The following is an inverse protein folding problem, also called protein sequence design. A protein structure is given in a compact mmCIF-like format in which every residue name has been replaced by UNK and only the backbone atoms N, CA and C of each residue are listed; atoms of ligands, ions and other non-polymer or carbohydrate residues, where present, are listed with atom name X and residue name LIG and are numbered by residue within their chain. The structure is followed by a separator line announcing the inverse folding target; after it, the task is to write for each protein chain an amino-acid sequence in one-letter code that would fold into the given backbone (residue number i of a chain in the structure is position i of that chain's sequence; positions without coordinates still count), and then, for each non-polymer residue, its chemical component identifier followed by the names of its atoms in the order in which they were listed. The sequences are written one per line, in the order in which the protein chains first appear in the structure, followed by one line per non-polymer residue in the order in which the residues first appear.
data_IF_866907768734
#
_entry.id   IF_866907768734
#
_cell.length_a   1.000
_cell.length_b   1.000
_cell.length_c   1.000
_cell.angle_alpha   90.00
_cell.angle_beta   90.00
_cell.angle_gamma   90.00
#
_symmetry.space_group_name_H-M   'P 1'
#
loop_
_entity.id
_entity.type
_entity.pdbx_description
1 polymer ?
#
# COMPACT_ATOMS: atom_id res chain seq x y z
N UNK A 1 37.68 23.11 -17.98
CA UNK A 1 36.97 23.86 -18.94
C UNK A 1 36.45 22.61 -19.89
N UNK A 2 34.70 22.47 -19.26
CA UNK A 2 34.03 21.61 -20.28
C UNK A 2 32.77 22.40 -20.67
N UNK A 3 32.58 22.66 -21.97
CA UNK A 3 31.86 22.68 -22.46
C UNK A 3 31.21 21.75 -23.48
N UNK A 4 29.93 21.77 -22.71
CA UNK A 4 28.80 21.12 -23.64
C UNK A 4 28.05 22.00 -24.54
N UNK A 5 27.85 21.44 -25.86
CA UNK A 5 27.19 21.95 -27.13
C UNK A 5 25.71 21.79 -27.03
N UNK A 6 24.70 23.10 -27.03
CA UNK A 6 23.46 23.42 -27.44
C UNK A 6 22.75 24.05 -28.67
N UNK A 7 22.43 23.32 -29.38
CA UNK A 7 21.81 23.62 -30.61
C UNK A 7 21.33 24.67 -30.92
N UNK A 8 20.76 25.89 -30.01
CA UNK A 8 20.28 26.50 -29.87
C UNK A 8 21.15 28.08 -28.58
N UNK A 9 21.57 28.79 -29.47
CA UNK A 9 22.65 29.54 -29.04
C UNK A 9 22.52 30.77 -28.14
N UNK A 10 22.54 29.89 -26.35
CA UNK A 10 22.38 30.92 -25.49
C UNK A 10 23.24 30.89 -24.49
N UNK A 11 24.62 31.90 -24.59
CA UNK A 11 25.64 31.49 -23.25
C UNK A 11 25.06 32.18 -22.11
N UNK A 12 24.80 31.64 -21.08
CA UNK A 12 24.86 32.48 -19.70
C UNK A 12 26.23 31.89 -19.21
N UNK A 13 26.77 33.18 -18.61
CA UNK A 13 27.60 32.65 -17.70
C UNK A 13 27.98 32.78 -16.22
N UNK A 14 27.87 31.41 -15.99
CA UNK A 14 29.15 31.29 -14.71
C UNK A 14 28.21 31.84 -13.59
N UNK A 15 27.56 30.92 -12.61
CA UNK A 15 27.98 31.06 -11.27
C UNK A 15 28.23 29.37 -10.92
N UNK A 16 29.26 29.26 -9.85
CA UNK A 16 29.75 27.41 -9.33
C UNK A 16 28.35 27.36 -8.19
N UNK A 17 27.87 26.49 -8.56
CA UNK A 17 27.02 25.60 -7.76
C UNK A 17 27.20 24.50 -6.97
N UNK A 18 27.19 24.56 -5.53
CA UNK A 18 27.38 23.57 -5.09
C UNK A 18 26.17 22.65 -5.54
N UNK A 19 26.65 21.20 -5.01
CA UNK A 19 26.08 19.88 -5.03
C UNK A 19 24.37 19.52 -4.21
N UNK A 20 24.30 20.56 -3.97
CA UNK A 20 22.69 20.79 -3.01
C UNK A 20 21.63 21.15 -4.35
N UNK A 21 21.93 22.32 -5.19
CA UNK A 21 21.27 23.17 -6.21
C UNK A 21 20.85 21.99 -7.20
N UNK A 22 21.02 21.09 -7.55
CA UNK A 22 20.43 20.34 -8.80
C UNK A 22 18.90 20.03 -9.00
N UNK A 23 17.94 20.21 -8.08
CA UNK A 23 16.77 20.07 -8.22
C UNK A 23 16.13 21.29 -8.84
N UNK A 24 16.30 22.34 -8.67
CA UNK A 24 15.57 23.44 -9.24
C UNK A 24 15.51 23.80 -10.76
N UNK A 25 17.20 23.52 -11.68
CA UNK A 25 16.94 22.93 -12.54
C UNK A 25 15.88 22.31 -13.34
N UNK A 26 15.60 21.12 -12.82
CA UNK A 26 14.70 20.38 -13.40
C UNK A 26 13.54 20.94 -12.99
N UNK A 27 13.08 21.39 -12.39
CA UNK A 27 11.78 22.01 -12.24
C UNK A 27 11.42 23.14 -13.03
N UNK A 28 12.11 23.48 -13.83
CA UNK A 28 12.18 24.58 -15.09
C UNK A 28 11.89 23.59 -15.90
N UNK A 29 12.90 22.29 -16.52
CA UNK A 29 12.62 21.26 -17.25
C UNK A 29 11.45 20.66 -17.44
N UNK A 30 10.92 20.27 -16.19
CA UNK A 30 9.23 19.61 -15.68
C UNK A 30 8.30 20.21 -15.95
N UNK A 31 8.25 21.29 -16.50
CA UNK A 31 6.89 22.18 -17.36
C UNK A 31 7.10 21.18 -18.95
N UNK A 32 6.19 20.16 -19.28
CA UNK A 32 6.38 19.81 -20.77
C UNK A 32 6.29 21.02 -22.17
N UNK A 33 6.00 22.14 -21.51
CA UNK A 33 5.90 23.07 -22.44
C UNK A 33 7.10 23.95 -22.33
N UNK A 34 8.07 23.67 -23.50
CA UNK A 34 8.46 24.31 -23.81
C UNK A 34 8.09 26.19 -24.02
N UNK A 35 8.39 26.86 -23.19
CA UNK A 35 7.63 28.22 -23.18
C UNK A 35 7.72 28.54 -24.98
N UNK A 36 6.71 28.51 -25.54
CA UNK A 36 6.72 28.83 -27.08
C UNK A 36 7.31 30.39 -26.61
N UNK A 37 8.09 30.69 -27.93
CA UNK A 37 8.12 31.92 -28.57
C UNK A 37 7.54 33.11 -28.54
N UNK A 38 5.78 32.46 -28.77
CA UNK A 38 5.01 33.49 -28.49
C UNK A 38 4.67 33.26 -27.02
N UNK A 39 4.94 32.55 -25.90
CA UNK A 39 4.13 33.10 -24.74
C UNK A 39 4.92 33.27 -24.10
N UNK A 40 6.96 33.37 -24.61
CA UNK A 40 7.56 33.91 -23.77
C UNK A 40 7.43 35.55 -24.64
N UNK A 41 7.29 35.93 -25.81
CA UNK A 41 7.08 37.56 -26.31
C UNK A 41 5.65 37.81 -25.41
N UNK A 42 4.45 36.93 -24.90
CA UNK A 42 3.93 37.41 -24.47
C UNK A 42 4.01 37.68 -22.99
N UNK A 43 4.60 37.33 -22.25
CA UNK A 43 5.10 37.79 -20.78
C UNK A 43 6.12 38.67 -21.27
N UNK A 44 7.16 39.18 -22.14
CA UNK A 44 7.89 39.95 -21.93
C UNK A 44 7.33 41.38 -22.47
N UNK A 45 6.28 41.20 -23.33
CA UNK A 45 5.59 42.60 -23.81
C UNK A 45 4.11 42.92 -22.61
N UNK A 46 3.38 42.16 -22.21
CA UNK A 46 2.22 42.48 -21.52
C UNK A 46 2.54 42.22 -20.10
N UNK A 47 2.80 41.10 -19.13
CA UNK A 47 3.16 40.73 -18.25
C UNK A 47 4.40 41.39 -17.19
N UNK A 48 5.62 42.01 -18.48
CA UNK A 48 6.78 42.37 -18.10
C UNK A 48 6.75 43.84 -18.40
N UNK A 49 5.34 44.03 -18.54
CA UNK A 49 5.41 45.66 -18.86
C UNK A 49 5.93 46.76 -17.97
N UNK A 50 6.62 47.58 -18.85
CA UNK A 50 6.80 49.05 -17.60
C UNK A 50 6.02 49.58 -17.12
N UNK A 51 4.35 49.77 -17.58
CA UNK A 51 3.17 50.65 -17.12
C UNK A 51 2.71 49.57 -16.23
N UNK A 52 2.56 49.27 -15.09
CA UNK A 52 1.58 48.90 -14.07
C UNK A 52 0.47 48.52 -14.91
N UNK A 53 -0.62 49.63 -15.62
CA UNK A 53 -1.47 49.63 -15.95
C UNK A 53 -2.13 48.82 -17.28
N UNK A 54 -0.76 48.81 -18.05
CA UNK A 54 -0.82 48.17 -19.32
C UNK A 54 -0.33 46.85 -19.06
N UNK A 55 -0.47 46.00 -17.98
CA UNK A 55 -0.38 44.63 -17.66
C UNK A 55 -2.14 43.58 -17.81
N UNK A 56 -2.03 43.08 -18.44
CA UNK A 56 -3.20 42.22 -18.63
C UNK A 56 -3.56 41.93 -16.74
N UNK A 57 -4.89 41.84 -16.86
CA UNK A 57 -5.49 41.01 -16.00
C UNK A 57 -5.82 39.99 -15.57
N UNK A 58 -5.64 39.05 -13.91
CA UNK A 58 -5.57 37.88 -13.82
C UNK A 58 -6.97 37.29 -14.63
N UNK A 59 -7.88 37.59 -14.53
CA UNK A 59 -8.58 36.66 -15.59
C UNK A 59 -8.59 36.06 -17.17
N UNK A 60 -7.66 37.18 -17.67
CA UNK A 60 -6.84 36.98 -18.50
C UNK A 60 -5.71 36.11 -19.40
N UNK A 61 -5.28 36.24 -17.99
CA UNK A 61 -3.70 35.61 -17.47
C UNK A 61 -4.39 34.22 -17.42
N UNK A 62 -5.36 33.85 -16.66
CA UNK A 62 -5.93 32.57 -16.76
C UNK A 62 -6.41 31.58 -17.54
N UNK A 63 -6.99 32.61 -18.58
CA UNK A 63 -7.37 31.75 -20.09
C UNK A 63 -6.14 31.96 -20.80
N UNK A 64 -5.31 32.32 -20.57
CA UNK A 64 -4.28 31.88 -21.40
C UNK A 64 -3.53 30.12 -21.74
N UNK A 65 -3.70 29.40 -22.71
CA UNK A 65 -3.54 27.99 -22.92
C UNK A 65 -2.39 27.78 -22.20
N UNK A 66 -1.46 28.47 -21.61
CA UNK A 66 -0.17 27.65 -21.12
C UNK A 66 -0.57 27.66 -19.37
N UNK A 67 -1.14 28.46 -19.53
CA UNK A 67 -2.06 28.52 -17.76
C UNK A 67 -2.95 27.11 -17.41
N UNK A 68 -3.80 26.34 -18.74
CA UNK A 68 -4.24 25.29 -18.18
C UNK A 68 -3.48 24.18 -18.76
N UNK A 69 -3.21 23.54 -17.68
CA UNK A 69 -2.53 22.52 -17.34
C UNK A 69 -3.27 21.49 -16.64
N UNK A 70 -2.67 20.31 -17.42
CA UNK A 70 -3.84 18.59 -16.80
C UNK A 70 -3.60 18.82 -15.15
N UNK A 71 -2.60 18.84 -14.67
CA UNK A 71 -2.56 18.94 -13.57
C UNK A 71 -3.11 19.93 -12.48
N UNK A 72 -3.96 21.49 -13.17
CA UNK A 72 -4.92 22.05 -12.31
C UNK A 72 -6.25 21.37 -12.97
N UNK A 73 -6.87 20.78 -14.34
CA UNK A 73 -7.86 20.40 -14.39
C UNK A 73 -7.73 19.08 -13.64
N UNK A 74 -7.43 18.14 -13.49
CA UNK A 74 -6.76 16.89 -12.55
C UNK A 74 -7.40 17.49 -11.21
N UNK A 75 -6.90 18.19 -10.54
CA UNK A 75 -6.77 18.69 -9.42
C UNK A 75 -8.05 19.32 -9.40
N UNK A 76 -8.76 20.18 -9.82
CA UNK A 76 -10.12 21.01 -10.09
C UNK A 76 -10.92 19.77 -10.22
N UNK A 77 -10.97 18.68 -10.85
CA UNK A 77 -11.79 17.54 -10.91
C UNK A 77 -11.64 16.90 -9.68
N UNK A 78 -10.73 16.36 -9.01
CA UNK A 78 -10.52 15.69 -8.14
C UNK A 78 -11.12 16.40 -6.36
N UNK A 79 -11.40 17.72 -6.96
CA UNK A 79 -11.60 18.86 -5.23
C UNK A 79 -13.34 19.01 -5.68
N UNK A 80 -13.57 18.92 -6.94
CA UNK A 80 -15.47 18.78 -7.23
C UNK A 80 -15.95 17.27 -7.15
N UNK A 81 -15.29 16.02 -6.72
CA UNK A 81 -15.33 15.09 -7.16
C UNK A 81 -17.06 14.59 -6.98
N UNK A 82 -17.70 14.81 -5.73
CA UNK A 82 -19.00 14.66 -5.09
C UNK A 82 -19.93 15.57 -5.89
N UNK A 83 -19.62 16.46 -6.06
CA UNK A 83 -20.77 17.17 -7.45
C UNK A 83 -20.87 16.83 -8.69
N UNK A 84 -20.05 15.96 -9.19
CA UNK A 84 -19.88 15.19 -10.52
C UNK A 84 -21.29 13.93 -10.38
N UNK A 85 -21.32 13.97 -11.80
CA UNK A 85 -22.50 12.82 -12.06
C UNK A 85 -21.20 11.12 -12.31
N UNK A 86 -21.97 10.32 -11.97
CA UNK A 86 -21.18 8.46 -12.41
C UNK A 86 -20.55 8.91 -13.32
N UNK A 87 -21.38 9.04 -14.71
CA UNK A 87 -20.83 9.42 -16.06
C UNK A 87 -19.70 10.06 -16.11
N UNK A 88 -19.45 11.46 -15.63
CA UNK A 88 -18.05 11.96 -15.47
C UNK A 88 -17.23 11.62 -14.77
N UNK A 89 -17.49 10.67 -13.65
CA UNK A 89 -16.50 10.18 -12.97
C UNK A 89 -15.94 8.82 -13.71
N UNK A 90 -16.95 7.96 -13.94
CA UNK A 90 -16.36 7.17 -15.35
C UNK A 90 -15.42 7.33 -15.92
N UNK A 91 -16.02 8.27 -16.79
CA UNK A 91 -15.03 9.03 -17.79
C UNK A 91 -13.73 9.63 -17.72
N UNK A 92 -13.60 10.47 -16.74
CA UNK A 92 -12.46 10.99 -15.78
C UNK A 92 -11.54 9.69 -15.05
N UNK A 93 -12.08 8.93 -14.32
CA UNK A 93 -11.18 7.79 -14.12
C UNK A 93 -10.59 6.38 -15.08
N UNK A 94 -11.66 6.45 -16.07
CA UNK A 94 -11.25 5.54 -17.36
C UNK A 94 -9.45 6.32 -18.67
N UNK A 95 -10.06 7.66 -18.55
CA UNK A 95 -8.64 8.15 -18.83
C UNK A 95 -7.90 8.91 -18.12
N UNK A 96 -7.54 9.12 -16.90
CA UNK A 96 -6.75 9.37 -16.16
C UNK A 96 -5.13 9.12 -16.15
N UNK A 97 -5.22 7.98 -15.67
CA UNK A 97 -3.79 6.77 -16.33
C UNK A 97 -3.13 7.44 -17.30
N UNK A 98 -3.76 7.65 -18.63
CA UNK A 98 -3.27 8.37 -19.48
C UNK A 98 -2.76 10.00 -19.74
N UNK A 99 -3.51 10.15 -18.74
CA UNK A 99 -3.31 12.05 -18.71
C UNK A 99 -2.29 11.94 -17.43
N UNK A 100 -2.17 11.24 -16.51
CA UNK A 100 -0.75 11.07 -15.38
C UNK A 100 0.30 11.01 -15.99
N UNK A 101 0.36 9.63 -16.81
CA UNK A 101 1.33 9.19 -17.47
C UNK A 101 2.79 10.54 -17.92
N UNK A 102 1.89 11.57 -18.73
CA UNK A 102 2.94 12.29 -19.48
C UNK A 102 3.94 13.29 -18.16
N UNK A 103 3.02 13.22 -17.55
CA UNK A 103 3.35 14.41 -16.25
C UNK A 103 4.47 14.17 -15.93
N UNK A 104 5.51 14.91 -15.19
CA UNK A 104 6.53 15.02 -14.21
C UNK A 104 5.92 13.95 -13.18
N UNK A 105 6.75 12.85 -12.50
CA UNK A 105 6.45 11.91 -11.73
C UNK A 105 6.66 12.83 -10.46
N UNK A 106 7.50 13.48 -10.14
CA UNK A 106 7.52 15.16 -8.74
C UNK A 106 6.41 15.44 -8.53
N UNK A 107 5.88 16.19 -9.17
CA UNK A 107 4.26 16.76 -9.25
C UNK A 107 3.32 16.19 -9.65
N UNK A 108 3.34 14.65 -9.89
CA UNK A 108 2.17 13.93 -9.70
C UNK A 108 2.40 13.60 -7.92
N UNK A 109 3.48 13.02 -7.69
CA UNK A 109 3.84 12.67 -6.04
C UNK A 109 3.15 14.16 -4.93
N UNK A 110 3.55 14.97 -5.49
CA UNK A 110 3.68 16.42 -4.71
C UNK A 110 2.24 16.79 -4.41
N UNK A 111 1.02 16.46 -5.70
CA UNK A 111 -0.02 17.63 -6.12
C UNK A 111 -0.98 16.91 -6.01
N UNK A 112 -1.26 15.89 -6.86
CA UNK A 112 -1.85 14.66 -6.99
C UNK A 112 -2.20 13.37 -6.44
N UNK A 113 -1.24 13.37 -6.12
CA UNK A 113 -0.97 12.08 -5.06
C UNK A 113 -2.20 11.84 -4.06
N UNK A 114 -1.78 12.95 -2.74
CA UNK A 114 -2.46 13.07 -2.14
C UNK A 114 -4.23 13.37 -1.92
N UNK A 115 -4.47 14.03 -3.33
CA UNK A 115 -5.46 14.21 -3.76
C UNK A 115 -6.61 13.12 -3.94
N UNK A 116 -5.45 12.00 -5.02
CA UNK A 116 -5.82 10.56 -5.21
C UNK A 116 -6.13 9.54 -4.29
N UNK A 117 -4.71 9.74 -2.99
CA UNK A 117 -5.14 8.58 -1.94
C UNK A 117 -6.22 9.03 -0.98
N UNK A 118 -7.45 9.28 -1.20
CA UNK A 118 -8.40 9.69 -0.69
C UNK A 118 -9.52 8.41 -0.24
N UNK A 119 -9.92 8.27 0.76
CA UNK A 119 -11.40 7.42 0.40
C UNK A 119 -12.62 7.34 -0.81
N UNK A 120 -12.49 8.74 -0.46
CA UNK A 120 -14.04 8.82 -1.74
C UNK A 120 -12.95 8.16 -3.14
N UNK A 121 -11.79 8.55 -3.28
CA UNK A 121 -11.67 7.98 -4.32
C UNK A 121 -11.46 6.72 -4.68
N UNK A 122 -11.03 6.24 -3.60
CA UNK A 122 -10.64 4.67 -3.79
C UNK A 122 -11.79 3.82 -3.59
N UNK A 123 -13.06 4.37 -3.40
CA UNK A 123 -14.26 3.49 -3.20
C UNK A 123 -14.78 3.28 -5.18
N UNK A 124 -14.49 4.15 -5.77
CA UNK A 124 -15.01 4.53 -7.01
C UNK A 124 -14.68 3.16 -7.75
N UNK A 125 -15.09 2.80 -8.64
CA UNK A 125 -14.99 1.76 -9.04
C UNK A 125 -14.01 1.46 -10.43
N UNK A 126 -14.24 2.50 -11.70
CA UNK A 126 -13.80 2.65 -12.31
C UNK A 126 -11.77 2.62 -12.11
N UNK A 127 -11.58 3.86 -11.20
CA UNK A 127 -10.57 3.94 -10.51
C UNK A 127 -9.67 2.74 -10.09
N UNK A 128 -10.54 1.43 -9.29
CA UNK A 128 -10.16 0.51 -9.10
C UNK A 128 -9.31 -0.33 -9.98
N UNK A 129 -10.36 -0.24 -11.41
CA UNK A 129 -9.88 -1.36 -12.63
C UNK A 129 -8.95 -0.68 -13.60
N UNK A 130 -8.80 1.07 -13.29
CA UNK A 130 -8.25 1.29 -14.65
C UNK A 130 -6.84 2.39 -13.64
N UNK A 131 -7.16 2.58 -12.95
CA UNK A 131 -5.75 3.73 -11.83
C UNK A 131 -4.86 2.96 -10.95
N UNK A 132 -5.75 1.97 -10.17
CA UNK A 132 -4.69 1.73 -9.24
C UNK A 132 -3.21 0.52 -9.31
N UNK A 133 -2.69 0.17 -10.36
CA UNK A 133 -2.44 -0.74 -10.84
C UNK A 133 -0.86 0.33 -11.43
N UNK A 134 -1.29 1.54 -11.85
CA UNK A 134 -0.49 1.94 -12.31
C UNK A 134 0.14 2.75 -11.26
N UNK A 135 -1.28 3.68 -10.02
CA UNK A 135 -0.20 4.27 -9.11
C UNK A 135 0.28 3.94 -8.22
N UNK A 136 -0.24 2.59 -7.66
CA UNK A 136 0.65 1.94 -6.76
C UNK A 136 1.22 0.72 -7.05
N UNK A 137 2.02 0.67 -7.92
CA UNK A 137 3.43 -0.24 -8.68
C UNK A 137 4.23 0.93 -8.55
N UNK A 138 5.54 0.75 -7.98
CA UNK A 138 6.70 1.47 -8.11
C UNK A 138 7.49 1.08 -9.05
N UNK A 139 7.95 1.21 -10.46
CA UNK A 139 9.04 1.46 -11.33
C UNK A 139 9.89 0.07 -10.84
N UNK A 140 9.87 -0.86 -11.43
CA UNK A 140 10.93 -2.06 -11.14
C UNK A 140 11.88 -2.79 -12.47
N UNK A 141 12.18 -3.74 -12.83
CA UNK A 141 13.04 -4.43 -13.51
C UNK A 141 11.65 -5.13 -14.19
N UNK A 142 10.69 -5.42 -13.77
CA UNK A 142 9.78 -6.23 -13.89
C UNK A 142 8.32 -5.64 -14.90
N UNK A 143 8.36 -4.00 -14.31
CA UNK A 143 7.65 -2.94 -14.60
C UNK A 143 8.38 -1.24 -14.97
N UNK A 144 9.35 -1.36 -15.99
CA UNK A 144 9.74 -0.12 -16.33
C UNK A 144 8.83 0.75 -16.83
N UNK A 145 9.68 2.13 -16.18
CA UNK A 145 8.84 3.26 -16.78
C UNK A 145 8.80 3.02 -18.25
N UNK A 146 7.96 3.55 -18.96
CA UNK A 146 7.89 3.70 -20.24
C UNK A 146 7.51 5.38 -20.69
N UNK A 147 7.79 5.47 -21.87
CA UNK A 147 7.70 6.93 -22.57
C UNK A 147 6.10 6.87 -23.01
N UNK A 148 5.74 6.13 -23.51
CA UNK A 148 4.32 5.85 -23.65
C UNK A 148 3.26 5.15 -23.17
N UNK A 149 2.34 5.64 -22.46
CA UNK A 149 1.02 4.93 -22.23
C UNK A 149 0.67 4.23 -22.39
N UNK A 150 0.74 2.70 -21.88
CA UNK A 150 -0.26 1.35 -22.84
C UNK A 150 -1.34 0.92 -21.89
N UNK A 151 -2.71 0.89 -22.30
CA UNK A 151 -3.43 0.59 -20.96
C UNK A 151 -3.23 -0.87 -20.67
N UNK A 152 -2.89 -1.68 -21.74
CA UNK A 152 -2.92 -2.90 -21.47
C UNK A 152 -2.00 -3.43 -20.56
N UNK A 153 -1.21 -3.15 -20.34
CA UNK A 153 -0.17 -3.15 -19.34
C UNK A 153 -0.01 -1.97 -18.09
N UNK A 154 0.52 -2.81 -16.46
CA UNK A 154 1.44 -1.57 -15.81
C UNK A 154 2.25 -0.82 -16.14
N UNK A 155 2.03 0.48 -16.02
CA UNK A 155 2.78 1.62 -16.48
C UNK A 155 3.13 2.35 -15.15
N UNK A 156 4.11 2.04 -14.45
CA UNK A 156 4.22 3.12 -13.11
C UNK A 156 4.76 4.48 -13.46
N UNK A 157 4.32 5.41 -12.41
CA UNK A 157 3.75 6.82 -12.33
C UNK A 157 5.27 7.06 -11.63
N UNK A 158 5.46 6.24 -10.50
CA UNK A 158 7.02 6.85 -9.58
C UNK A 158 7.82 5.47 -9.79
N UNK A 159 8.92 6.16 -9.85
CA UNK A 159 10.24 5.50 -9.22
C UNK A 159 10.21 4.99 -7.81
N UNK A 160 11.11 3.82 -7.35
CA UNK A 160 10.97 3.52 -6.23
C UNK A 160 11.40 4.60 -4.83
N UNK A 161 12.41 5.44 -5.12
CA UNK A 161 12.59 6.51 -4.23
C UNK A 161 11.28 7.61 -3.93
N UNK A 162 10.60 7.72 -4.91
CA UNK A 162 9.42 8.88 -4.97
C UNK A 162 8.81 8.15 -4.41
N UNK A 163 8.23 7.36 -5.05
CA UNK A 163 6.85 6.44 -4.39
C UNK A 163 7.37 5.93 -3.10
N UNK A 164 8.35 5.48 -2.34
CA UNK A 164 8.55 5.40 -1.23
C UNK A 164 8.71 7.20 -0.50
N UNK A 165 8.94 7.95 -0.67
CA UNK A 165 8.67 9.50 0.07
C UNK A 165 7.21 9.95 -0.01
N UNK A 166 6.68 9.78 -1.41
CA UNK A 166 5.10 10.39 -1.09
C UNK A 166 4.05 9.32 -1.02
N UNK A 167 4.57 8.16 -1.40
CA UNK A 167 2.92 6.97 -1.59
C UNK A 167 3.08 6.38 -0.15
N UNK A 168 4.16 5.65 0.29
CA UNK A 168 4.30 4.73 1.23
C UNK A 168 3.55 5.26 2.80
N UNK A 169 3.81 6.62 3.06
CA UNK A 169 3.27 7.13 3.91
C UNK A 169 1.80 7.13 4.16
N UNK A 170 1.22 7.70 3.30
CA UNK A 170 -0.03 7.69 2.21
C UNK A 170 -1.06 6.48 2.71
N UNK A 171 0.16 5.33 2.29
CA UNK A 171 -0.80 3.66 1.90
C UNK A 171 -0.89 3.80 3.62
N UNK A 172 0.12 3.73 4.82
CA UNK A 172 0.26 3.17 5.83
C UNK A 172 -0.74 4.08 7.05
N UNK A 173 -1.11 5.19 6.04
CA UNK A 173 -2.20 5.95 7.32
C UNK A 173 -3.54 5.51 6.53
N UNK A 174 -3.66 5.26 5.44
CA UNK A 174 -4.55 4.26 4.71
C UNK A 174 -5.03 3.24 5.38
N UNK A 175 -3.96 2.08 5.91
CA UNK A 175 -4.37 0.78 6.07
C UNK A 175 -5.31 0.96 7.57
N UNK A 176 -5.21 1.90 8.56
CA UNK A 176 -6.34 2.42 9.50
C UNK A 176 -7.39 2.49 9.55
N UNK A 177 -7.94 2.95 7.56
CA UNK A 177 -9.15 2.74 7.75
C UNK A 177 -9.88 1.47 7.54
N UNK A 178 -11.45 1.46 8.32
CA UNK A 178 -12.21 0.47 8.37
C UNK A 178 -13.32 0.46 7.23
N UNK A 179 -12.93 1.12 6.26
CA UNK A 179 -13.55 1.28 4.52
C UNK A 179 -13.46 -0.02 4.25
N UNK A 180 -14.75 -0.88 3.83
CA UNK A 180 -14.28 -1.98 2.99
C UNK A 180 -13.32 -1.98 1.78
N UNK A 181 -13.89 -1.00 1.24
CA UNK A 181 -13.45 -1.00 -0.51
C UNK A 181 -11.89 -0.54 -0.47
N UNK A 182 -11.49 0.82 0.71
CA UNK A 182 -10.52 0.83 0.63
C UNK A 182 -9.46 -0.16 0.85
N UNK A 183 -10.05 -0.73 2.14
CA UNK A 183 -8.80 -1.88 2.04
C UNK A 183 -8.87 -3.13 1.51
N UNK A 184 -9.62 -3.25 0.57
CA UNK A 184 -9.72 -4.46 -0.64
C UNK A 184 -8.51 -3.74 -1.52
N UNK A 185 -8.73 -2.48 -1.65
CA UNK A 185 -7.87 -2.07 -2.84
C UNK A 185 -6.30 -2.50 -1.78
N UNK A 186 -6.24 -1.85 -0.82
CA UNK A 186 -5.00 -1.84 -0.56
C UNK A 186 -4.09 -3.26 -0.16
N UNK A 187 -5.03 -4.30 0.08
CA UNK A 187 -4.74 -5.61 0.30
C UNK A 187 -4.40 -6.01 -1.14
N UNK A 188 -5.07 -5.88 -2.25
CA UNK A 188 -5.12 -6.16 -3.52
C UNK A 188 -3.35 -5.94 -4.36
N UNK A 189 -2.93 -4.37 -3.63
CA UNK A 189 -1.52 -4.06 -4.11
C UNK A 189 -0.59 -3.99 -3.13
N UNK A 190 -0.41 -5.03 -1.95
CA UNK A 190 0.32 -4.78 -0.38
C UNK A 190 1.72 -5.26 -1.08
N UNK A 191 1.23 -6.44 -2.06
CA UNK A 191 3.00 -6.50 -2.16
C UNK A 191 3.82 -6.02 -3.12
N UNK A 192 3.33 -4.50 -3.43
CA UNK A 192 3.86 -3.78 -4.53
C UNK A 192 4.98 -2.78 -3.60
N UNK A 193 3.83 -2.17 -2.52
CA UNK A 193 4.51 -1.23 -1.29
C UNK A 193 5.47 -1.64 -0.10
N UNK A 194 5.38 -2.76 0.32
CA UNK A 194 5.66 -3.53 1.45
C UNK A 194 7.14 -3.73 1.71
N UNK A 195 7.44 -4.12 0.02
CA UNK A 195 9.21 -4.02 0.29
C UNK A 195 9.92 -3.09 0.62
N UNK A 196 9.22 -1.56 0.14
CA UNK A 196 9.55 -0.87 0.34
C UNK A 196 9.61 -0.14 1.61
N UNK A 197 8.70 -0.74 2.57
CA UNK A 197 8.64 0.02 3.95
C UNK A 197 9.88 -0.56 4.96
N UNK A 198 10.21 -0.07 5.85
CA UNK A 198 11.30 -0.39 6.80
C UNK A 198 10.72 -1.57 7.44
N UNK A 199 11.02 -2.49 8.10
CA UNK A 199 10.92 -3.87 9.20
C UNK A 199 9.68 -3.36 10.26
N UNK A 200 10.35 -1.97 10.92
CA UNK A 200 9.70 -1.77 12.43
C UNK A 200 8.32 -1.12 11.86
N UNK A 201 8.17 -0.25 10.84
CA UNK A 201 6.56 0.15 10.18
C UNK A 201 5.63 -1.39 9.83
N UNK A 202 5.99 -2.18 9.45
CA UNK A 202 6.14 -3.54 8.97
C UNK A 202 5.37 -3.99 10.09
N UNK A 203 6.13 -4.73 11.36
CA UNK A 203 5.34 -4.90 12.07
C UNK A 203 5.14 -4.50 13.10
N UNK A 204 5.38 -3.31 13.60
CA UNK A 204 4.53 -2.24 14.49
C UNK A 204 3.04 -1.58 14.07
N UNK A 205 3.16 -1.24 12.87
CA UNK A 205 2.25 -0.16 12.21
C UNK A 205 1.28 -1.45 11.10
N UNK A 206 1.87 -1.77 10.49
CA UNK A 206 1.34 -2.05 9.07
C UNK A 206 0.55 -3.49 9.18
N UNK A 207 1.25 -4.70 9.76
CA UNK A 207 0.53 -5.74 10.48
C UNK A 207 -0.74 -6.03 11.63
N UNK A 208 -0.39 -5.38 12.45
CA UNK A 208 -1.88 -5.01 13.19
C UNK A 208 -3.24 -4.53 12.43
N UNK A 209 -2.92 -3.81 11.28
CA UNK A 209 -3.97 -3.35 10.49
C UNK A 209 -4.26 -4.32 9.72
N UNK A 210 -3.35 -4.88 9.05
CA UNK A 210 -3.50 -6.27 7.78
C UNK A 210 -4.55 -6.90 9.12
N UNK A 211 -4.07 -8.21 9.91
CA UNK A 211 -4.71 -8.87 11.04
C UNK A 211 -6.39 -8.45 11.25
N UNK A 212 -6.50 -7.47 11.49
CA UNK A 212 -7.87 -6.72 11.74
C UNK A 212 -9.04 -7.68 10.76
N UNK A 213 -8.50 -7.57 9.67
CA UNK A 213 -9.23 -8.39 8.10
C UNK A 213 -9.49 -9.56 8.27
N UNK A 214 -8.68 -10.32 9.17
CA UNK A 214 -9.18 -12.13 9.85
C UNK A 214 -10.52 -12.31 10.48
N UNK A 215 -10.70 -10.89 10.92
CA UNK A 215 -12.14 -11.08 11.92
C UNK A 215 -13.14 -10.41 11.37
N UNK A 216 -13.19 -10.01 9.78
CA UNK A 216 -13.90 -9.43 9.22
C UNK A 216 -15.52 -10.39 8.52
N UNK A 217 -16.56 -10.23 8.71
CA UNK A 217 -17.89 -10.78 8.26
C UNK A 217 -17.71 -11.35 7.02
N UNK A 218 -17.08 -10.55 5.88
CA UNK A 218 -17.39 -10.46 4.61
C UNK A 218 -15.67 -11.72 4.27
N UNK A 219 -16.19 -12.95 3.68
CA UNK A 219 -14.95 -13.91 3.03
C UNK A 219 -13.81 -13.45 2.04
N UNK A 220 -14.73 -12.39 1.40
CA UNK A 220 -13.45 -11.72 0.55
C UNK A 220 -12.74 -10.92 0.82
N UNK A 221 -12.99 -10.28 2.36
CA UNK A 221 -12.07 -9.44 2.78
C UNK A 221 -11.09 -10.60 3.70
N UNK A 222 -11.43 -11.41 4.48
CA UNK A 222 -10.29 -12.65 5.15
C UNK A 222 -9.93 -13.26 4.02
N UNK A 223 -10.38 -13.47 2.86
CA UNK A 223 -9.82 -14.34 1.54
C UNK A 223 -8.46 -12.94 1.04
N UNK A 224 -8.70 -11.71 0.97
CA UNK A 224 -8.03 -10.85 0.52
C UNK A 224 -6.68 -10.63 1.58
N UNK A 225 -7.04 -10.93 2.84
CA UNK A 225 -6.32 -10.96 4.45
C UNK A 225 -5.23 -12.03 4.07
N UNK A 226 -5.78 -13.22 4.11
CA UNK A 226 -4.99 -14.28 3.93
C UNK A 226 -3.79 -14.24 2.64
N UNK A 227 -3.94 -14.00 1.94
CA UNK A 227 -3.61 -13.61 0.42
C UNK A 227 -1.78 -12.47 0.93
N UNK A 228 -2.69 -11.80 1.24
CA UNK A 228 -1.38 -10.58 1.76
C UNK A 228 -0.58 -11.40 2.71
N UNK A 229 -0.95 -11.81 4.32
CA UNK A 229 -0.36 -12.37 5.27
C UNK A 229 0.37 -13.28 4.23
N UNK A 230 0.26 -14.19 3.55
CA UNK A 230 1.15 -15.06 3.13
C UNK A 230 2.45 -14.22 2.20
N UNK A 231 2.42 -13.05 1.33
CA UNK A 231 2.95 -12.04 0.94
C UNK A 231 4.24 -11.36 1.83
N UNK A 232 3.45 -10.89 2.96
CA UNK A 232 4.54 -11.12 4.11
C UNK A 232 5.16 -11.76 4.65
N UNK A 233 5.19 -12.74 5.52
CA UNK A 233 6.25 -13.79 5.54
C UNK A 233 7.35 -13.77 5.30
N UNK A 234 7.44 -13.50 3.34
CA UNK A 234 8.65 -13.75 3.01
C UNK A 234 9.58 -12.15 3.39
N UNK A 235 8.99 -11.17 4.19
CA UNK A 235 9.44 -10.20 4.71
C UNK A 235 9.91 -10.21 6.11
N UNK A 236 8.87 -10.47 7.17
CA UNK A 236 8.71 -10.22 8.57
C UNK A 236 9.19 -11.77 8.85
N UNK A 237 8.96 -12.68 8.49
CA UNK A 237 9.08 -14.01 8.56
C UNK A 237 7.87 -14.76 9.52
N UNK A 238 7.44 -15.91 9.09
CA UNK A 238 6.23 -16.77 9.75
C UNK A 238 6.14 -16.99 11.03
N UNK A 239 7.03 -16.71 11.77
CA UNK A 239 6.96 -16.85 13.19
C UNK A 239 6.69 -15.11 13.74
N UNK A 240 6.87 -14.29 13.62
CA UNK A 240 6.23 -12.62 13.05
C UNK A 240 5.14 -13.33 13.30
N UNK A 241 4.00 -13.40 12.42
CA UNK A 241 2.78 -13.33 11.52
C UNK A 241 2.30 -14.54 12.51
N UNK A 242 2.59 -15.50 12.73
CA UNK A 242 1.70 -16.52 13.17
C UNK A 242 1.62 -16.72 14.95
N UNK A 243 2.62 -15.82 15.66
CA UNK A 243 2.85 -15.29 17.26
C UNK A 243 3.19 -16.81 18.13
N UNK A 244 3.35 -18.13 17.44
CA UNK A 244 3.51 -19.15 17.97
C UNK A 244 4.89 -19.65 17.71
N UNK A 245 5.58 -20.46 18.87
CA UNK A 245 6.72 -21.25 18.28
C UNK A 245 6.49 -22.34 17.24
N UNK A 246 7.31 -22.69 16.60
CA UNK A 246 6.92 -23.16 15.13
C UNK A 246 7.77 -24.54 15.46
N UNK A 247 7.21 -26.03 15.39
CA UNK A 247 8.24 -27.06 15.17
C UNK A 247 8.04 -27.53 13.64
N UNK A 248 8.64 -28.40 13.68
CA UNK A 248 8.68 -29.18 12.73
C UNK A 248 8.44 -30.51 12.40
N UNK A 249 7.18 -30.04 11.89
CA UNK A 249 5.74 -31.17 11.46
C UNK A 249 6.03 -32.13 9.86
N UNK A 250 6.77 -31.66 9.05
CA UNK A 250 7.08 -31.69 7.85
C UNK A 250 8.20 -32.27 7.74
N UNK A 251 8.62 -33.50 7.41
CA UNK A 251 9.96 -33.74 6.50
C UNK A 251 10.72 -33.53 5.46
N UNK A 252 11.87 -33.55 5.10
CA UNK A 252 11.72 -32.79 3.63
C UNK A 252 12.39 -34.19 3.39
N UNK A 253 12.08 -34.78 2.62
CA UNK A 253 11.41 -35.80 1.64
C UNK A 253 12.99 -35.53 0.06
N UNK A 254 13.50 -34.45 0.12
CA UNK A 254 14.58 -34.33 -0.65
C UNK A 254 15.62 -35.47 -0.71
N UNK A 255 15.91 -35.97 -1.74
CA UNK A 255 17.27 -37.04 -1.60
C UNK A 255 18.43 -36.18 -1.32
N UNK A 256 19.43 -36.18 -0.01
CA UNK A 256 20.60 -35.68 -0.67
C UNK A 256 21.21 -36.12 -1.03
N UNK A 257 22.00 -35.44 -2.02
CA UNK A 257 23.02 -36.31 -2.65
C UNK A 257 24.12 -36.22 -1.87
N UNK A 258 24.64 -37.65 -1.55
CA UNK A 258 25.82 -37.83 -1.09
C UNK A 258 26.66 -37.28 -2.17
N UNK A 259 27.70 -35.71 -1.80
CA UNK A 259 28.75 -36.10 -2.75
C UNK A 259 29.60 -37.23 -2.05
N UNK A 260 30.08 -37.59 -2.94
CA UNK A 260 30.84 -38.90 -3.10
C UNK A 260 32.10 -38.23 -2.46
N UNK A 261 33.02 -37.92 -1.36
CA UNK A 261 33.86 -38.34 -1.26
C UNK A 261 34.60 -39.42 -1.58
N UNK A 262 35.61 -39.10 -2.90
CA UNK A 262 36.65 -39.86 -3.21
C UNK A 262 37.91 -40.02 -2.33
N UNK A 263 37.93 -40.86 -1.03
CA UNK A 263 39.63 -41.23 -0.77
C UNK A 263 39.52 -42.58 -1.09
N UNK A 264 40.91 -43.25 -1.59
CA UNK A 264 41.39 -44.23 -2.64
C UNK A 264 42.06 -44.87 -1.35
N UNK A 265 42.14 -46.23 -1.24
CA UNK A 265 42.82 -47.26 -0.50
C UNK A 265 42.57 -48.61 -0.95
N UNK A 266 43.50 -49.09 -1.51
CA UNK A 266 43.29 -50.57 -2.34
C UNK A 266 43.61 -51.33 -1.34
N UNK A 267 42.87 -52.64 -1.56
CA UNK A 267 43.63 -54.02 -1.72
C UNK A 267 42.41 -55.26 -2.02
N UNK A 268 42.83 -55.96 -2.85
CA UNK A 268 41.76 -56.85 -3.37
C UNK A 268 41.48 -58.58 -2.94
N UNK A 269 41.26 -59.75 -3.42
CA UNK A 269 39.30 -59.96 -3.15
C UNK A 269 40.10 -61.63 -2.24
N UNK A 270 39.56 -62.51 -2.43
CA UNK A 270 38.72 -63.38 -3.41
C UNK A 270 36.96 -63.92 -3.39
N UNK A 271 35.93 -63.65 -4.48
CA UNK A 271 36.09 -64.80 -5.48
C UNK A 271 34.64 -65.47 -4.80
N UNK A 272 33.37 -65.33 -5.61
CA UNK A 272 32.32 -66.21 -6.12
C UNK A 272 31.04 -65.33 -6.63
N UNK A 273 31.12 -66.29 -7.46
CA UNK A 273 29.84 -65.55 -9.09
C UNK A 273 28.16 -66.22 -8.66
N UNK A 274 27.73 -66.29 -9.88
CA UNK A 274 26.69 -65.24 -10.05
C UNK A 274 25.33 -64.90 -10.64
N UNK A 275 24.97 -64.38 -11.11
CA UNK A 275 23.53 -64.09 -11.65
C UNK A 275 22.33 -63.34 -10.62
N UNK A 276 21.69 -62.23 -10.87
CA UNK A 276 20.61 -61.64 -11.53
C UNK A 276 20.59 -60.37 -11.82
N UNK A 277 20.47 -60.01 -13.14
CA UNK A 277 19.46 -58.65 -13.12
C UNK A 277 18.00 -58.73 -13.17
N UNK A 278 17.92 -58.13 -12.65
CA UNK A 278 16.25 -57.56 -13.68
C UNK A 278 16.51 -55.84 -14.37
N UNK A 279 16.46 -55.54 -15.28
CA UNK A 279 16.02 -54.06 -15.62
C UNK A 279 14.83 -53.70 -15.16
N UNK A 280 14.03 -52.50 -15.34
CA UNK A 280 12.77 -52.14 -14.73
C UNK A 280 11.71 -51.95 -15.61
N UNK A 281 10.57 -51.73 -14.90
CA UNK A 281 9.52 -51.02 -15.22
C UNK A 281 8.24 -52.74 -14.77
N UNK A 282 7.14 -51.95 -14.55
CA UNK A 282 6.07 -52.80 -13.81
C UNK A 282 5.93 -52.80 -12.53
N UNK A 283 5.33 -52.17 -11.17
CA UNK A 283 4.06 -52.58 -11.49
C UNK A 283 3.37 -51.15 -10.71
N UNK A 284 2.40 -50.50 -11.32
CA UNK A 284 1.33 -49.25 -10.51
C UNK A 284 0.97 -50.26 -10.00
N UNK A 285 1.30 -50.44 -8.69
CA UNK A 285 -0.05 -51.04 -7.69
C UNK A 285 -0.83 -49.98 -7.33
N UNK A 286 -1.83 -50.08 -7.80
CA UNK A 286 -3.23 -49.53 -7.20
C UNK A 286 -3.19 -49.15 -5.57
N UNK A 287 -3.17 -48.59 -4.99
CA UNK A 287 -2.86 -48.27 -3.66
C UNK A 287 -4.96 -48.22 -3.09
N UNK A 288 -4.70 -49.17 -2.07
CA UNK A 288 -6.34 -49.50 -2.03
C UNK A 288 -6.44 -47.94 -1.32
N UNK A 289 -7.72 -47.65 -1.32
CA UNK A 289 -8.39 -46.27 -1.20
C UNK A 289 -9.00 -47.01 0.06
N UNK A 290 -7.88 -47.21 1.42
CA UNK A 290 -8.68 -46.97 2.61
C UNK A 290 -8.95 -45.60 3.29
N UNK A 291 -10.60 -45.52 3.49
CA UNK A 291 -10.92 -44.36 3.92
C UNK A 291 -9.75 -43.61 4.86
N UNK A 292 -9.33 -42.49 4.67
CA UNK A 292 -8.44 -41.62 5.21
C UNK A 292 -9.31 -41.48 6.82
N UNK A 293 -8.58 -42.20 7.99
CA UNK A 293 -9.00 -41.85 9.36
C UNK A 293 -8.04 -40.32 9.54
N UNK A 294 -8.78 -39.67 9.50
CA UNK A 294 -8.79 -38.14 9.59
C UNK A 294 -7.76 -38.31 10.55
N UNK A 295 -6.39 -37.49 11.08
CA UNK A 295 -6.08 -37.27 12.21
C UNK A 295 -7.06 -36.91 13.46
N UNK A 296 -6.61 -36.91 14.35
CA UNK A 296 -7.83 -36.40 15.40
C UNK A 296 -7.31 -34.55 16.14
N UNK A 297 -7.79 -34.01 14.85
CA UNK A 297 -7.69 -32.20 15.49
C UNK A 297 -9.19 -31.80 15.19
N UNK A 298 -9.18 -31.41 16.69
CA UNK A 298 -10.58 -30.91 16.90
C UNK A 298 -11.42 -31.98 17.69
N UNK A 299 -10.98 -32.63 19.29
CA UNK A 299 -12.12 -32.51 20.04
C UNK A 299 -12.91 -31.70 19.77
N UNK A 300 -14.03 -31.92 19.34
CA UNK A 300 -15.32 -31.00 19.33
C UNK A 300 -15.63 -31.25 20.65
N UNK A 301 -15.52 -30.28 21.57
CA UNK A 301 -16.26 -29.85 22.69
C UNK A 301 -17.48 -30.27 22.74
N UNK A 302 -17.94 -31.03 23.35
CA UNK A 302 -19.41 -31.68 23.46
C UNK A 302 -20.09 -30.39 23.68
N UNK A 303 -21.31 -30.39 22.56
CA UNK A 303 -22.26 -29.03 23.31
C UNK A 303 -22.14 -28.79 24.19
N UNK A 304 -22.20 -27.41 24.99
CA UNK A 304 -22.01 -27.24 26.12
C UNK A 304 -23.60 -27.89 27.23
N UNK A 305 -23.38 -28.46 27.99
CA UNK A 305 -24.77 -28.91 28.68
C UNK A 305 -25.40 -27.70 29.52
N UNK A 306 -26.67 -28.01 29.86
CA UNK A 306 -27.47 -26.87 30.29
C UNK A 306 -27.43 -26.11 31.67
N UNK A 307 -26.18 -26.86 32.28
CA UNK A 307 -25.07 -26.54 33.52
C UNK A 307 -24.17 -25.12 33.09
N UNK A 308 -23.16 -25.90 31.86
CA UNK A 308 -22.46 -24.81 31.50
C UNK A 308 -22.67 -23.53 31.21
N UNK A 309 -24.35 -23.23 30.46
CA UNK A 309 -24.78 -22.34 29.83
C UNK A 309 -25.60 -21.17 30.85
N UNK A 310 -25.73 -22.17 32.22
CA UNK A 310 -26.46 -21.53 33.41
C UNK A 310 -25.02 -20.49 34.63
N UNK A 311 -23.86 -21.46 33.95
CA UNK A 311 -22.66 -20.67 34.43
C UNK A 311 -22.04 -20.03 33.98
N UNK A 312 -22.23 -19.34 32.43
CA UNK A 312 -22.07 -18.68 31.62
C UNK A 312 -22.99 -17.49 31.86
N UNK A 313 -24.32 -17.67 32.33
CA UNK A 313 -25.19 -16.50 32.32
C UNK A 313 -24.93 -15.92 33.78
N UNK A 314 -24.67 -16.68 34.86
CA UNK A 314 -24.37 -16.25 35.93
C UNK A 314 -23.28 -15.37 36.11
N UNK A 315 -22.07 -15.62 35.46
CA UNK A 315 -21.01 -14.61 35.05
C UNK A 315 -21.16 -13.28 34.57
N UNK A 316 -22.13 -13.68 33.63
CA UNK A 316 -22.41 -12.51 32.84
C UNK A 316 -22.94 -11.67 33.76
N UNK A 317 -23.75 -11.95 34.19
CA UNK A 317 -24.52 -11.19 35.68
C UNK A 317 -23.96 -10.82 36.51
N UNK A 318 -23.00 -11.47 36.81
CA UNK A 318 -22.21 -10.92 38.08
C UNK A 318 -21.22 -9.67 37.50
N UNK A 319 -20.67 -9.61 36.57
CA UNK A 319 -20.09 -9.06 35.41
C UNK A 319 -21.10 -7.63 34.93
N UNK A 320 -22.13 -7.41 34.96
CA UNK A 320 -23.12 -6.63 34.75
C UNK A 320 -23.45 -5.66 35.90
N UNK A 321 -23.68 -6.82 37.10
CA UNK A 321 -23.43 -6.07 38.21
C UNK A 321 -22.72 -5.31 38.77
N UNK A 322 -21.37 -6.04 38.50
CA UNK A 322 -20.14 -5.16 38.79
C UNK A 322 -19.68 -3.72 38.29
N UNK A 323 -19.94 -3.78 36.60
CA UNK A 323 -19.98 -2.41 36.09
C UNK A 323 -21.42 -1.56 36.73
N UNK A 324 -22.35 -2.36 37.04
CA UNK A 324 -23.28 -0.95 37.29
C UNK A 324 -22.86 -0.37 38.86
N UNK A 325 -22.29 -1.45 39.69
CA UNK A 325 -21.66 -0.91 41.32
C UNK A 325 -20.66 0.27 40.91
N UNK A 326 -20.33 -0.07 39.89
CA UNK A 326 -18.67 0.92 39.47
C UNK A 326 -19.21 2.54 39.01
N UNK A 327 -20.41 2.30 37.68
CA UNK A 327 -21.17 3.34 37.21
C UNK A 327 -21.43 4.22 38.60
N UNK A 328 -22.51 3.27 39.39
CA UNK A 328 -23.27 4.35 40.82
C UNK A 328 -22.13 4.64 41.59
N UNK A 329 -20.66 4.01 41.66
CA UNK A 329 -19.75 4.67 42.61
C UNK A 329 -18.88 5.81 41.93
N UNK A 330 -18.96 5.78 40.46
CA UNK A 330 -18.44 6.52 39.95
C UNK A 330 -19.16 7.80 39.66
N UNK A 331 -20.54 7.85 39.54
CA UNK A 331 -21.78 9.01 39.83
C UNK A 331 -21.84 9.59 41.50
N UNK A 332 -21.73 8.78 42.39
CA UNK A 332 -21.35 9.09 43.60
C UNK A 332 -20.27 9.92 43.93
N UNK A 333 -19.39 9.55 43.73
CA UNK A 333 -17.94 10.45 43.95
C UNK A 333 -17.92 11.92 42.87
N UNK A 334 -18.38 11.73 41.50
CA UNK A 334 -19.12 13.61 40.70
C UNK A 334 -19.92 13.58 42.21
N UNK A 335 -21.27 13.62 42.08
CA UNK A 335 -22.15 14.32 43.21
C UNK A 335 -21.35 14.72 44.20
N UNK A 336 -20.22 14.29 44.81
CA UNK A 336 -20.15 14.58 46.22
C UNK A 336 -18.49 15.62 45.58
N UNK A 337 -18.06 15.49 44.61
CA UNK A 337 -17.38 16.75 43.47
C UNK A 337 -18.28 18.16 43.82
N UNK A 338 -19.15 18.02 43.00
CA UNK A 338 -20.03 18.92 42.52
C UNK A 338 -20.64 19.43 44.27
N UNK A 339 -20.90 18.68 44.75
CA UNK A 339 -20.97 19.05 46.70
C UNK A 339 -20.29 20.27 47.15
N UNK A 340 -19.24 19.75 46.72
CA UNK A 340 -17.75 21.14 47.53
C UNK A 340 -17.79 22.18 46.28
N UNK A 341 -18.52 22.32 45.37
CA UNK A 341 -18.38 23.22 44.81
C UNK A 341 -19.13 24.55 44.87
N UNK A 342 -20.75 24.32 45.72
CA UNK A 342 -21.19 25.54 46.08
C UNK A 342 -20.65 25.96 47.44
N UNK A 343 -20.25 27.21 47.56
CA UNK A 343 -20.11 27.99 48.88
C UNK A 343 -21.36 27.91 49.77
N UNK A 344 -21.35 27.32 50.99
CA UNK A 344 -22.64 27.24 51.86
C UNK A 344 -22.58 29.63 52.12
N UNK A 345 -23.77 29.48 51.41
CA UNK A 345 -24.39 30.89 51.93
C UNK A 345 -24.11 31.13 53.40
N UNK A 346 -23.13 32.19 53.25
CA UNK A 346 -22.96 33.28 54.53
C UNK A 346 -24.34 33.80 54.81
N UNK A 347 -25.25 33.48 55.84
CA UNK A 347 -25.99 33.91 56.88
C UNK A 347 -24.85 35.18 57.26
N UNK A 348 -25.21 36.36 56.77
CA UNK A 348 -24.59 37.73 57.75
C UNK A 348 -26.00 37.71 58.36
N UNK A 349 -26.38 38.24 59.53
CA UNK A 349 -27.21 38.70 60.19
C UNK A 349 -26.83 38.06 61.88
#
# INVERSE_FOLDING_TARGET
MDTFFCPVGVWIRGVPLNHRDRGYWEFLYAFPGVISDSTYTYIQQQMLNIDPMARPAVVELMAQPWMRNDVSDIADFLSHLTVKTQSEKDNFFSDLPARLHPLPPRVVAEHLLPLLLTPLIMTETVARRCLWKHLLTPASSQHPRRMTFDPCRICPLFDEDLFTYHAVPLLLNLMESHDYHVRMVLLEHLVQFTPLCPREELVGSLLPEVLVGLHDVSDEMVQATLRALADLVSLVGGETIVGTTRSCIFADSTPRSQKVVMEKTQTPPPSGSPNSLPSPLTSLQTLPLSPLQAPPIFSSKAPPTSQDEARRQQRAEKMREKREMQRRKKMAAKLGELSQQWPTPACNG
#
